data_IF_728675995153
#
_entry.id   IF_728675995153
#
_cell.length_a   1.000
_cell.length_b   1.000
_cell.length_c   1.000
_cell.angle_alpha   90.00
_cell.angle_beta   90.00
_cell.angle_gamma   90.00
#
_symmetry.space_group_name_H-M   'P 1'
#
loop_
_entity.id
_entity.type
_entity.pdbx_description
1 polymer ?
#
# COMPACT_ATOMS: atom_id res chain seq x y z
N UNK A 1 10.43 41.35 33.01
CA UNK A 1 11.09 40.05 32.58
C UNK A 1 9.86 39.34 32.01
N UNK A 2 8.79 39.59 31.05
CA UNK A 2 7.73 38.16 30.90
C UNK A 2 7.22 38.33 29.24
N UNK A 3 8.15 38.62 28.26
CA UNK A 3 7.49 39.22 26.74
C UNK A 3 8.33 38.73 26.02
N UNK A 4 8.52 36.90 25.83
CA UNK A 4 9.55 36.32 24.71
C UNK A 4 8.22 34.99 24.66
N UNK A 5 7.69 34.39 24.97
CA UNK A 5 7.31 33.12 25.57
C UNK A 5 5.84 32.76 24.46
N UNK A 6 5.37 34.37 23.61
CA UNK A 6 4.16 33.89 22.78
C UNK A 6 4.28 34.09 21.23
N UNK A 7 5.91 33.48 20.73
CA UNK A 7 5.87 33.67 19.19
C UNK A 7 5.95 31.61 18.75
N UNK A 8 5.57 31.21 19.68
CA UNK A 8 6.07 29.48 19.28
C UNK A 8 4.82 28.99 18.59
N UNK A 9 3.32 29.59 18.69
CA UNK A 9 2.62 28.39 18.65
C UNK A 9 1.16 28.83 17.43
N UNK A 10 2.15 29.25 16.24
CA UNK A 10 1.61 29.45 15.18
C UNK A 10 1.43 28.59 13.97
N UNK A 11 2.50 27.49 14.56
CA UNK A 11 2.81 26.43 13.34
C UNK A 11 1.97 25.35 13.51
N UNK A 12 0.62 25.68 13.86
CA UNK A 12 -0.38 24.18 13.97
C UNK A 12 -1.01 24.53 13.03
N UNK A 13 -1.33 24.13 11.53
CA UNK A 13 -2.17 24.62 10.69
C UNK A 13 -1.95 23.03 9.51
N UNK A 14 -1.27 22.41 9.22
CA UNK A 14 -0.68 21.46 8.18
C UNK A 14 -1.12 20.22 9.35
N UNK A 15 -1.84 19.16 9.10
CA UNK A 15 -1.65 17.76 9.48
C UNK A 15 -0.20 17.39 8.75
N UNK A 16 0.66 16.78 9.48
CA UNK A 16 1.34 16.10 8.73
C UNK A 16 1.32 14.60 8.05
N UNK A 17 1.02 14.91 7.06
CA UNK A 17 0.84 13.46 5.84
C UNK A 17 1.32 12.36 6.98
N UNK A 18 0.75 11.52 7.32
CA UNK A 18 1.49 10.06 8.23
C UNK A 18 2.83 10.24 8.03
N UNK A 19 3.58 10.01 9.38
CA UNK A 19 5.08 9.56 9.42
C UNK A 19 5.37 8.59 8.35
N UNK A 20 6.09 8.40 7.32
CA UNK A 20 6.39 7.60 6.60
C UNK A 20 6.27 6.14 7.46
N UNK A 21 5.16 5.64 6.51
CA UNK A 21 5.50 4.27 7.39
C UNK A 21 6.79 2.89 7.30
N UNK A 22 7.52 3.06 8.43
CA UNK A 22 9.34 2.88 8.36
C UNK A 22 8.71 1.92 7.70
N UNK A 23 9.84 0.98 6.64
CA UNK A 23 9.85 -0.35 5.69
C UNK A 23 10.47 -1.42 6.49
N UNK A 24 10.09 -2.37 6.71
CA UNK A 24 10.75 -3.22 6.86
C UNK A 24 12.27 -3.69 6.82
N UNK A 25 12.90 -4.17 7.76
CA UNK A 25 14.56 -4.38 6.89
C UNK A 25 14.82 -5.51 6.27
N UNK A 26 14.07 -6.51 6.50
CA UNK A 26 14.53 -7.67 5.92
C UNK A 26 14.27 -7.52 3.78
N UNK A 27 14.64 -8.11 3.17
CA UNK A 27 14.67 -8.08 1.77
C UNK A 27 13.16 -7.89 1.30
N UNK A 28 12.89 -8.91 1.69
CA UNK A 28 11.42 -9.79 1.28
C UNK A 28 10.28 -8.49 1.55
N UNK A 29 9.95 -8.60 2.90
CA UNK A 29 9.11 -7.57 3.89
C UNK A 29 9.34 -5.95 3.30
N UNK A 30 10.80 -5.55 2.50
CA UNK A 30 11.36 -4.30 2.20
C UNK A 30 10.66 -4.40 0.93
N UNK A 31 9.94 -5.22 -0.16
CA UNK A 31 10.25 -4.97 -1.06
C UNK A 31 8.90 -5.09 -1.37
N UNK A 32 8.09 -6.29 -0.68
CA UNK A 32 6.80 -6.21 -0.17
C UNK A 32 6.04 -4.55 0.09
N UNK A 33 6.78 -4.17 0.91
CA UNK A 33 6.80 -2.66 1.98
C UNK A 33 6.70 -1.47 -0.17
N UNK A 34 7.64 -1.80 -0.60
CA UNK A 34 8.24 -1.23 -1.96
C UNK A 34 6.34 -0.99 -3.00
N UNK A 35 6.23 -2.81 -3.27
CA UNK A 35 5.48 -2.80 -3.60
C UNK A 35 3.70 -2.06 -3.37
N UNK A 36 3.58 -1.83 -2.22
CA UNK A 36 2.47 -1.15 -1.13
C UNK A 36 2.63 -0.11 -1.72
N UNK A 37 3.34 0.90 -1.18
CA UNK A 37 3.70 2.19 -1.27
C UNK A 37 3.42 2.66 -3.05
N UNK A 38 4.79 1.97 -3.99
CA UNK A 38 4.38 2.03 -5.31
C UNK A 38 2.90 1.92 -5.84
N UNK A 39 2.24 1.10 -5.55
CA UNK A 39 0.85 0.93 -5.86
C UNK A 39 -0.34 2.19 -5.59
N UNK A 40 -0.09 2.35 -4.60
CA UNK A 40 -0.77 3.76 -3.42
C UNK A 40 -0.46 5.11 -4.73
N UNK A 41 0.78 5.08 -4.79
CA UNK A 41 1.20 6.06 -6.02
C UNK A 41 0.69 6.05 -7.43
N UNK A 42 0.40 4.71 -7.66
CA UNK A 42 -0.29 4.45 -9.37
C UNK A 42 -1.56 4.66 -9.16
N UNK A 43 -2.28 4.43 -7.81
CA UNK A 43 -3.34 4.59 -7.83
C UNK A 43 -4.08 6.09 -8.16
N UNK A 44 -3.28 6.68 -6.96
CA UNK A 44 -3.56 8.26 -6.64
C UNK A 44 -3.60 8.79 -8.10
N UNK A 45 -2.76 8.74 -9.07
CA UNK A 45 -2.53 9.45 -10.08
C UNK A 45 -3.91 10.25 -11.10
N UNK A 46 -5.13 9.63 -11.04
CA UNK A 46 -6.61 10.71 -11.94
C UNK A 46 -6.47 11.39 -10.87
N UNK A 47 -6.41 11.33 -9.89
CA UNK A 47 -7.15 11.84 -8.50
C UNK A 47 -6.31 12.97 -8.34
N UNK A 48 -4.78 13.26 -8.26
CA UNK A 48 -4.09 14.13 -8.56
C UNK A 48 -3.90 14.79 -9.38
N UNK A 49 -4.07 14.31 -10.46
CA UNK A 49 -3.51 15.20 -12.04
C UNK A 49 -4.16 16.72 -12.15
N UNK A 50 -5.10 16.65 -12.15
CA UNK A 50 -5.79 18.00 -12.02
C UNK A 50 -5.44 19.10 -11.35
N UNK A 51 -4.86 19.07 -10.18
CA UNK A 51 -4.33 19.76 -9.31
C UNK A 51 -2.46 20.13 -9.41
N UNK A 52 -2.20 18.90 -9.96
CA UNK A 52 -0.39 18.79 -10.20
C UNK A 52 -1.05 20.13 -11.61
N UNK A 53 -1.47 19.89 -12.36
CA UNK A 53 -1.76 20.57 -14.14
C UNK A 53 -1.74 22.10 -13.14
N UNK A 54 -3.02 22.13 -12.39
CA UNK A 54 -2.82 23.67 -11.67
C UNK A 54 -1.71 23.98 -11.43
N UNK A 55 -0.92 23.19 -10.26
CA UNK A 55 0.50 23.52 -9.52
C UNK A 55 1.47 24.09 -10.96
N UNK A 56 1.26 23.38 -11.95
CA UNK A 56 2.74 23.29 -12.93
C UNK A 56 2.61 24.58 -13.62
N UNK A 57 0.95 24.98 -14.25
CA UNK A 57 0.74 25.73 -14.91
C UNK A 57 1.08 27.29 -13.61
N UNK A 58 0.93 27.17 -12.78
CA UNK A 58 1.28 28.71 -11.79
C UNK A 58 3.15 28.45 -11.82
N UNK A 59 3.70 27.36 -11.74
CA UNK A 59 4.96 27.36 -11.27
C UNK A 59 5.69 26.72 -12.37
N UNK A 60 5.93 27.49 -13.34
CA UNK A 60 6.22 26.32 -14.42
C UNK A 60 7.88 26.01 -13.89
N UNK A 61 8.03 24.30 -14.47
CA UNK A 61 9.46 23.77 -13.72
C UNK A 61 10.96 25.03 -14.84
N UNK A 62 12.34 24.61 -14.94
CA UNK A 62 12.99 25.16 -15.43
C UNK A 62 13.04 24.74 -17.36
N UNK A 63 11.92 23.45 -17.67
CA UNK A 63 11.85 23.24 -19.33
C UNK A 63 10.67 23.69 -19.57
N UNK A 64 10.05 24.31 -18.72
CA UNK A 64 8.30 24.59 -18.43
C UNK A 64 7.52 23.82 -18.59
N UNK A 65 5.58 23.94 -18.62
CA UNK A 65 4.76 23.02 -18.23
C UNK A 65 4.43 22.17 -19.21
N UNK A 66 4.80 22.03 -19.86
CA UNK A 66 4.54 20.99 -21.10
C UNK A 66 5.78 19.99 -21.35
N UNK A 67 6.65 20.37 -20.59
CA UNK A 67 7.95 19.26 -20.50
C UNK A 67 7.64 18.52 -19.62
N UNK A 68 7.02 19.53 -17.91
CA UNK A 68 7.25 18.82 -16.75
C UNK A 68 5.66 17.77 -16.98
N UNK A 69 4.41 18.15 -17.79
CA UNK A 69 3.13 17.39 -17.77
C UNK A 69 3.43 16.20 -18.76
N UNK A 70 4.49 15.61 -19.09
CA UNK A 70 4.86 14.53 -20.34
C UNK A 70 5.70 14.14 -18.98
N UNK A 71 6.19 14.07 -18.12
CA UNK A 71 7.55 13.38 -17.41
C UNK A 71 6.43 12.62 -16.50
N UNK A 72 4.75 12.78 -15.71
CA UNK A 72 4.07 12.95 -15.15
C UNK A 72 3.38 11.09 -15.76
N UNK A 73 2.88 10.92 -17.03
CA UNK A 73 2.57 9.84 -17.35
C UNK A 73 3.61 8.43 -17.63
N UNK A 74 5.13 9.34 -17.75
CA UNK A 74 5.91 7.90 -18.20
C UNK A 74 6.69 7.55 -16.54
N UNK A 75 6.44 8.59 -15.44
CA UNK A 75 6.82 8.17 -14.02
C UNK A 75 5.87 7.26 -13.90
N UNK A 76 4.42 7.25 -14.21
CA UNK A 76 3.17 6.40 -14.30
C UNK A 76 3.98 4.69 -14.42
N UNK A 77 4.01 5.02 -15.92
CA UNK A 77 4.28 3.99 -16.41
C UNK A 77 5.22 2.91 -15.84
N UNK A 78 6.49 3.59 -15.68
CA UNK A 78 7.83 3.11 -15.23
C UNK A 78 7.37 2.39 -13.75
N UNK A 79 6.60 3.06 -12.74
CA UNK A 79 6.12 2.56 -11.60
C UNK A 79 5.29 0.94 -11.64
N UNK A 80 4.72 1.41 -12.84
CA UNK A 80 3.78 0.17 -13.55
C UNK A 80 4.62 -0.68 -13.67
N UNK A 81 5.45 -0.81 -14.26
CA UNK A 81 6.56 -1.69 -14.37
C UNK A 81 7.59 -2.27 -13.37
N UNK A 82 8.23 -1.52 -12.45
CA UNK A 82 8.55 -1.46 -11.47
C UNK A 82 8.05 -2.62 -10.54
N UNK A 83 6.53 -2.58 -10.12
CA UNK A 83 5.36 -3.26 -9.78
C UNK A 83 5.91 -4.96 -10.23
N UNK A 84 5.64 -5.11 -11.30
CA UNK A 84 5.84 -6.36 -12.02
C UNK A 84 7.22 -7.08 -11.64
N UNK A 85 8.70 -6.46 -11.40
CA UNK A 85 9.64 -6.89 -10.87
C UNK A 85 9.94 -7.12 -9.76
N UNK A 86 9.08 -6.33 -8.65
CA UNK A 86 8.51 -6.59 -7.11
C UNK A 86 7.88 -7.99 -7.02
N UNK A 87 6.67 -8.17 -7.69
CA UNK A 87 5.62 -9.01 -7.83
C UNK A 87 6.45 -10.49 -7.95
N UNK A 88 7.60 -10.26 -9.25
CA UNK A 88 8.03 -11.45 -9.37
C UNK A 88 8.80 -12.02 -8.36
N UNK A 89 10.21 -10.93 -7.82
CA UNK A 89 11.27 -10.58 -6.81
C UNK A 89 9.89 -11.90 -4.96
N UNK A 90 8.79 -11.11 -4.79
CA UNK A 90 7.61 -11.28 -3.63
C UNK A 90 7.39 -12.99 -4.21
N UNK A 91 7.10 -13.44 -5.64
CA UNK A 91 6.30 -14.66 -5.36
C UNK A 91 7.68 -15.96 -5.43
N UNK A 92 8.81 -15.37 -6.09
CA UNK A 92 10.03 -15.90 -6.16
C UNK A 92 10.60 -16.58 -4.43
N UNK A 93 10.56 -15.28 -3.85
CA UNK A 93 10.82 -15.54 -2.09
C UNK A 93 9.56 -16.30 -1.52
N UNK A 94 8.25 -16.22 -2.08
CA UNK A 94 7.30 -16.96 -1.29
C UNK A 94 7.30 -18.79 -1.62
N UNK A 95 8.11 -18.52 -3.01
CA UNK A 95 8.11 -20.32 -3.47
C UNK A 95 9.16 -20.77 -2.96
N UNK A 96 10.30 -20.07 -2.73
CA UNK A 96 11.63 -21.21 -2.38
C UNK A 96 11.79 -20.77 -0.46
N UNK A 97 10.42 -20.27 -0.34
CA UNK A 97 10.33 -20.68 1.44
C UNK A 97 10.04 -22.00 1.76
N UNK A 98 10.60 -22.59 2.96
CA UNK A 98 10.42 -23.90 3.46
C UNK A 98 8.97 -23.43 4.67
N UNK A 99 8.68 -22.31 4.59
CA UNK A 99 7.64 -22.25 5.48
C UNK A 99 6.91 -20.60 4.61
N UNK A 100 5.44 -20.66 4.76
CA UNK A 100 4.17 -20.15 4.03
C UNK A 100 4.83 -17.99 5.16
N UNK A 101 5.19 -17.72 3.82
CA UNK A 101 5.89 -16.10 3.95
C UNK A 101 4.56 -15.13 3.84
N UNK A 102 3.73 -15.65 2.52
CA UNK A 102 3.12 -14.65 1.94
C UNK A 102 1.61 -13.56 3.11
N UNK A 103 1.36 -14.27 4.60
CA UNK A 103 0.73 -13.12 5.16
C UNK A 103 1.61 -11.88 6.01
N UNK A 104 2.73 -12.49 5.90
CA UNK A 104 4.17 -11.33 6.51
C UNK A 104 4.57 -10.38 5.00
N UNK A 105 4.00 -10.78 4.00
CA UNK A 105 4.48 -10.13 2.46
C UNK A 105 3.25 -8.96 2.42
N UNK A 106 2.25 -10.08 3.02
CA UNK A 106 0.71 -9.01 2.57
C UNK A 106 0.58 -7.98 3.94
N UNK A 107 1.24 -7.73 5.18
CA UNK A 107 1.25 -7.28 5.95
C UNK A 107 2.43 -6.15 5.43
N UNK A 108 3.37 -6.37 5.05
CA UNK A 108 4.18 -5.45 4.54
C UNK A 108 3.83 -4.47 3.52
N UNK A 109 2.90 -5.08 2.53
CA UNK A 109 2.36 -4.29 1.57
C UNK A 109 1.31 -3.48 2.09
N UNK A 110 -0.17 -3.93 3.22
CA UNK A 110 -0.70 -3.22 3.65
C UNK A 110 0.15 -1.75 4.54
N UNK A 111 1.33 -2.17 5.04
CA UNK A 111 2.36 -0.42 5.43
C UNK A 111 3.09 -0.04 4.12
N UNK A 112 3.45 -0.49 3.04
CA UNK A 112 3.65 -0.13 2.16
C UNK A 112 2.40 1.01 1.90
N UNK A 113 1.44 0.74 1.68
CA UNK A 113 0.23 1.16 1.32
C UNK A 113 -0.68 2.32 2.67
N UNK A 114 0.02 2.19 3.29
CA UNK A 114 -0.05 3.38 4.29
C UNK A 114 0.85 4.65 4.35
N UNK A 115 1.55 4.71 3.50
CA UNK A 115 2.12 6.20 3.11
C UNK A 115 1.36 6.87 2.29
N UNK A 116 0.25 6.25 1.57
CA UNK A 116 -0.83 7.26 1.17
C UNK A 116 -2.28 7.33 2.31
N UNK A 117 -1.93 6.75 3.48
CA UNK A 117 -3.58 6.90 4.35
C UNK A 117 -3.73 8.15 4.70
N UNK A 118 -5.34 8.96 4.27
CA UNK A 118 -5.52 9.57 4.04
C UNK A 118 -5.49 10.80 3.16
N UNK A 119 -5.40 10.28 1.79
CA UNK A 119 -5.46 10.68 0.73
C UNK A 119 -6.59 10.73 0.32
N UNK A 120 -7.60 10.59 0.83
CA UNK A 120 -9.47 10.69 0.77
C UNK A 120 -9.77 11.77 1.36
N UNK A 121 -9.44 11.69 2.67
CA UNK A 121 -9.32 13.12 3.51
C UNK A 121 -8.80 14.28 3.41
N UNK A 122 -7.76 14.29 2.45
CA UNK A 122 -6.83 15.38 2.18
C UNK A 122 -7.22 16.29 1.62
N UNK A 123 -6.93 17.59 1.58
CA UNK A 123 -7.30 18.63 0.66
C UNK A 123 -6.37 18.37 -0.58
N UNK A 124 -7.04 18.66 -1.67
CA UNK A 124 -6.49 18.10 -2.88
C UNK A 124 -5.53 18.97 -4.08
N UNK A 125 -5.12 20.26 -3.18
CA UNK A 125 -3.80 20.54 -3.31
C UNK A 125 -2.62 19.98 -2.34
N UNK A 126 -3.14 20.04 -1.37
CA UNK A 126 -2.16 19.45 -0.55
C UNK A 126 -1.77 17.98 -0.77
N UNK A 127 -2.36 16.98 -1.32
CA UNK A 127 -2.05 15.52 -1.72
C UNK A 127 -1.63 15.54 -3.28
N UNK A 128 -1.72 16.28 -4.30
CA UNK A 128 -0.84 16.39 -5.42
C UNK A 128 0.39 17.06 -4.98
N UNK A 129 0.98 18.72 -3.91
CA UNK A 129 1.83 18.28 -3.43
C UNK A 129 2.72 17.52 -2.83
N UNK A 130 2.21 16.37 -1.94
CA UNK A 130 2.79 15.73 -1.56
C UNK A 130 3.26 14.24 -2.63
N UNK A 131 2.24 14.14 -3.40
CA UNK A 131 2.54 13.27 -4.21
C UNK A 131 3.15 13.70 -5.50
N UNK A 132 3.62 15.03 -5.93
CA UNK A 132 4.69 14.82 -6.68
C UNK A 132 6.22 15.21 -6.18
N UNK A 133 5.86 15.35 -4.60
CA UNK A 133 7.12 14.94 -4.00
C UNK A 133 7.69 14.42 -3.65
N UNK A 134 7.22 12.64 -3.34
CA UNK A 134 7.12 11.75 -2.84
C UNK A 134 7.96 11.15 -3.79
N UNK A 135 8.89 9.74 -3.82
CA UNK A 135 9.86 8.87 -4.70
C UNK A 135 9.76 7.69 -4.01
N UNK A 136 9.65 6.56 -4.45
CA UNK A 136 10.23 5.29 -3.74
C UNK A 136 11.61 5.41 -2.85
N UNK A 137 11.80 4.72 -2.14
CA UNK A 137 13.20 4.56 -2.08
C UNK A 137 14.19 4.08 -3.55
N UNK A 138 15.06 4.31 -3.37
CA UNK A 138 15.74 4.45 -4.64
C UNK A 138 16.26 2.95 -4.72
N UNK A 139 16.55 2.11 -3.56
CA UNK A 139 17.15 0.96 -3.49
C UNK A 139 16.26 0.02 -3.78
N UNK A 140 14.84 0.27 -3.80
CA UNK A 140 14.13 -0.79 -4.06
C UNK A 140 13.95 -2.03 -5.58
N UNK A 141 14.38 -1.35 -6.58
CA UNK A 141 14.54 -2.16 -7.57
C UNK A 141 15.80 -2.95 -7.42
N UNK A 142 16.77 -2.35 -7.09
CA UNK A 142 18.29 -3.42 -6.28
C UNK A 142 17.83 -4.25 -5.63
N UNK A 143 17.38 -4.15 -4.40
CA UNK A 143 16.82 -5.04 -3.52
C UNK A 143 15.75 -6.10 -4.09
N UNK A 144 15.06 -5.69 -4.75
CA UNK A 144 14.28 -7.07 -5.24
C UNK A 144 14.59 -7.77 -6.62
N UNK A 145 15.21 -7.04 -7.40
CA UNK A 145 16.09 -8.44 -8.52
C UNK A 145 17.74 -9.16 -7.81
N UNK A 146 17.82 -8.66 -6.65
CA UNK A 146 18.98 -9.08 -5.54
C UNK A 146 18.04 -10.63 -4.67
N UNK A 147 16.65 -10.25 -4.71
CA UNK A 147 15.89 -11.24 -3.82
C UNK A 147 15.57 -12.28 -4.90
N UNK A 148 14.85 -11.44 -6.06
CA UNK A 148 14.37 -12.46 -7.16
C UNK A 148 15.51 -13.63 -7.27
N UNK A 149 16.87 -13.00 -7.38
CA UNK A 149 17.74 -13.68 -8.20
C UNK A 149 18.08 -15.28 -6.67
N UNK A 150 18.48 -15.05 -5.85
CA UNK A 150 18.63 -15.64 -4.38
C UNK A 150 17.60 -16.68 -4.40
N UNK A 151 16.35 -15.70 -4.18
CA UNK A 151 15.05 -17.22 -4.10
C UNK A 151 14.76 -17.99 -5.34
N UNK A 152 15.06 -17.67 -6.21
CA UNK A 152 15.39 -18.37 -7.61
C UNK A 152 16.63 -19.47 -7.17
N UNK A 153 17.73 -19.59 -7.03
CA UNK A 153 18.65 -19.87 -6.23
C UNK A 153 18.39 -21.25 -5.67
N UNK A 154 17.57 -20.82 -4.33
CA UNK A 154 17.04 -21.78 -3.31
C UNK A 154 15.90 -22.25 -3.56
N UNK A 155 15.21 -21.94 -4.26
CA UNK A 155 14.01 -22.58 -4.71
C UNK A 155 14.16 -23.87 -5.79
N UNK A 156 15.28 -23.93 -6.54
CA UNK A 156 16.09 -24.79 -6.96
C UNK A 156 16.83 -25.79 -6.49
N UNK A 157 17.81 -24.76 -5.57
CA UNK A 157 18.37 -26.17 -4.45
C UNK A 157 17.42 -27.40 -3.69
N UNK A 158 16.13 -26.13 -2.90
CA UNK A 158 15.20 -27.26 -2.25
C UNK A 158 14.30 -28.28 -3.17
N UNK A 159 13.92 -27.66 -4.26
CA UNK A 159 13.42 -28.46 -5.39
C UNK A 159 14.40 -29.93 -5.28
N UNK A 160 15.24 -29.65 -5.76
CA UNK A 160 16.54 -30.50 -6.19
C UNK A 160 16.59 -31.75 -4.77
N UNK A 161 16.37 -31.03 -3.45
CA UNK A 161 16.85 -32.09 -2.71
C UNK A 161 15.57 -32.63 -2.35
N UNK A 162 14.52 -32.30 -2.75
CA UNK A 162 13.04 -33.19 -2.60
C UNK A 162 12.47 -33.91 -3.92
N UNK A 163 13.48 -33.78 -4.90
CA UNK A 163 12.84 -34.66 -6.07
C UNK A 163 13.91 -35.69 -6.17
N UNK A 164 15.40 -35.93 -5.49
CA UNK A 164 16.19 -36.83 -5.08
C UNK A 164 15.34 -38.27 -4.11
N UNK A 165 14.80 -39.15 -4.69
CA UNK A 165 14.94 -40.50 -3.77
C UNK A 165 15.14 -40.34 -2.58
N UNK A 166 14.89 -40.47 -1.53
CA UNK A 166 15.26 -40.97 -0.64
C UNK A 166 15.32 -42.54 -0.43
N UNK A 167 16.18 -43.31 -0.54
CA UNK A 167 16.62 -44.43 -0.06
C UNK A 167 15.50 -44.64 0.67
N UNK A 168 15.18 -45.36 0.95
CA UNK A 168 14.09 -45.82 1.44
C UNK A 168 14.80 -46.27 3.10
N UNK A 169 14.95 -45.65 3.92
CA UNK A 169 14.70 -45.55 5.41
C UNK A 169 14.65 -47.11 5.77
N UNK A 170 15.57 -48.43 6.12
CA UNK A 170 15.49 -49.76 6.70
C UNK A 170 14.28 -49.81 6.91
N UNK A 171 12.87 -50.49 6.87
CA UNK A 171 11.54 -50.57 8.14
C UNK A 171 12.03 -50.85 9.21
N UNK A 172 11.24 -50.53 10.23
CA UNK A 172 11.64 -50.76 11.70
C UNK A 172 10.71 -52.29 11.32
N UNK A 173 11.97 -52.96 12.12
CA UNK A 173 11.85 -54.28 12.73
C UNK A 173 10.45 -54.13 12.82
N UNK A 174 8.96 -54.70 12.46
CA UNK A 174 8.20 -54.47 14.08
C UNK A 174 8.11 -55.78 14.35
N UNK A 175 8.48 -55.84 15.74
CA UNK A 175 8.98 -56.69 16.66
C UNK A 175 7.53 -57.22 16.69
N UNK A 176 7.38 -58.64 16.57
CA UNK A 176 6.25 -59.22 16.37
C UNK A 176 5.15 -59.26 18.00
N UNK A 177 3.83 -58.21 17.68
CA UNK A 177 2.73 -58.21 18.15
C UNK A 177 1.81 -59.43 18.29
N UNK A 178 1.42 -60.32 19.77
CA UNK A 178 0.82 -61.31 20.08
C UNK A 178 -0.69 -61.35 19.25
N UNK A 179 -1.10 -62.52 18.95
CA UNK A 179 -2.32 -62.64 18.15
C UNK A 179 -3.34 -62.24 18.54
N UNK A 180 -4.36 -61.51 18.02
CA UNK A 180 -5.38 -60.56 18.42
C UNK A 180 -6.30 -61.90 18.81
N UNK A 181 -7.20 -62.11 20.15
CA UNK A 181 -8.28 -62.94 20.81
C UNK A 181 -9.30 -62.32 19.73
N UNK A 182 -10.41 -63.45 20.14
CA UNK A 182 -11.55 -63.13 19.03
C UNK A 182 -12.43 -61.88 19.17
N UNK A 183 -13.23 -61.32 18.08
CA UNK A 183 -14.29 -60.75 18.23
C UNK A 183 -15.60 -61.69 18.55
N UNK A 184 -16.68 -60.71 19.10
CA UNK A 184 -18.29 -61.47 19.14
C UNK A 184 -19.14 -60.25 17.89
N UNK A 185 -20.04 -60.21 17.69
CA UNK A 185 -20.50 -60.30 16.32
C UNK A 185 -20.44 -58.98 16.12
N UNK A 186 -21.23 -58.82 15.00
CA UNK A 186 -21.52 -57.43 14.36
C UNK A 186 -23.38 -57.17 14.77
N UNK A 187 -23.56 -56.00 15.07
CA UNK A 187 -25.01 -55.28 15.11
C UNK A 187 -25.49 -54.72 13.82
N UNK A 188 -25.91 -54.70 12.86
CA UNK A 188 -26.37 -54.12 11.75
C UNK A 188 -27.31 -53.07 11.94
N UNK A 189 -27.20 -51.63 11.90
CA UNK A 189 -28.36 -50.98 12.03
C UNK A 189 -28.09 -50.08 10.42
N UNK A 190 -28.91 -49.99 9.71
CA UNK A 190 -28.83 -49.55 8.38
C UNK A 190 -29.03 -47.83 7.86
N UNK A 191 -28.75 -47.21 7.34
CA UNK A 191 -28.87 -45.95 7.23
C UNK A 191 -29.91 -45.88 5.89
N UNK A 192 -30.90 -45.42 5.21
CA UNK A 192 -30.67 -43.32 5.71
C UNK A 192 -31.91 -42.81 6.20
N UNK A 193 -32.11 -41.17 5.95
CA UNK A 193 -32.77 -40.45 4.95
C UNK A 193 -32.72 -38.96 5.55
N UNK A 194 -33.08 -38.21 4.44
CA UNK A 194 -32.27 -36.56 4.53
C UNK A 194 -33.29 -35.80 4.25
N UNK A 195 -32.64 -34.37 5.42
CA UNK A 195 -33.83 -33.76 5.68
C UNK A 195 -33.40 -32.24 4.94
N UNK A 196 -34.35 -32.24 3.80
CA UNK A 196 -34.42 -30.62 2.70
C UNK A 196 -34.04 -29.49 3.92
N UNK A 197 -33.72 -29.01 2.73
CA UNK A 197 -33.84 -27.73 2.56
C UNK A 197 -35.38 -26.92 2.86
N UNK A 198 -35.14 -25.73 3.16
CA UNK A 198 -36.01 -24.68 2.76
C UNK A 198 -35.41 -23.51 2.06
N UNK A 199 -35.75 -22.71 1.39
CA UNK A 199 -35.08 -21.87 0.76
C UNK A 199 -36.06 -20.35 1.56
N UNK A 200 -36.15 -19.33 0.57
CA UNK A 200 -35.86 -17.74 1.56
C UNK A 200 -37.64 -16.84 1.75
N UNK A 201 -37.58 -15.52 2.53
CA UNK A 201 -38.35 -14.61 2.29
C UNK A 201 -37.88 -13.62 3.56
N UNK A 202 -38.80 -12.55 3.45
CA UNK A 202 -38.34 -11.02 2.50
C UNK A 202 -37.99 -10.70 3.10
N UNK A 203 -37.80 -9.31 1.84
CA UNK A 203 -37.28 -8.01 2.31
C UNK A 203 -38.01 -7.12 2.58
N UNK A 204 -37.48 -6.04 3.15
CA UNK A 204 -38.30 -4.92 3.71
C UNK A 204 -37.39 -3.76 3.30
N UNK A 205 -38.15 -2.89 2.14
CA UNK A 205 -37.90 -2.34 1.12
C UNK A 205 -37.92 -0.52 2.11
N UNK A 206 -37.53 0.31 1.27
CA UNK A 206 -37.57 2.43 1.44
C UNK A 206 -37.73 2.45 2.62
N UNK A 207 -36.93 4.09 2.57
CA UNK A 207 -37.03 5.28 2.51
C UNK A 207 -36.07 5.69 2.92
N UNK A 208 -35.83 6.99 1.54
CA UNK A 208 -35.36 8.01 1.15
C UNK A 208 -35.60 9.25 2.19
N UNK A 209 -34.31 9.88 2.61
CA UNK A 209 -34.78 11.01 2.96
C UNK A 209 -33.80 12.44 3.11
N UNK A 210 -33.91 12.92 1.70
CA UNK A 210 -33.11 14.30 1.61
C UNK A 210 -33.50 15.41 2.78
N UNK A 211 -32.43 16.25 3.08
CA UNK A 211 -32.88 17.21 3.80
C UNK A 211 -31.31 17.90 4.15
N UNK A 212 -31.24 19.27 3.18
CA UNK A 212 -30.70 20.27 3.10
C UNK A 212 -31.26 21.79 3.46
N UNK A 213 -31.75 22.46 4.00
CA UNK A 213 -31.23 24.13 3.79
C UNK A 213 -30.91 24.60 5.05
N UNK A 214 -29.85 25.61 5.41
CA UNK A 214 -29.80 26.99 5.07
C UNK A 214 -28.65 27.99 4.94
N UNK A 215 -28.76 29.00 3.82
CA UNK A 215 -27.84 29.43 3.41
C UNK A 215 -28.55 31.03 5.08
N UNK A 216 -26.67 31.31 5.88
CA UNK A 216 -26.90 32.54 6.47
C UNK A 216 -26.38 33.98 5.47
N UNK A 217 -26.64 35.15 5.15
CA UNK A 217 -26.03 35.86 4.86
C UNK A 217 -25.03 37.02 5.72
N UNK A 218 -23.76 37.83 4.74
CA UNK A 218 -23.35 39.22 5.62
C UNK A 218 -22.69 39.27 6.52
N UNK A 219 -21.24 39.72 6.57
CA UNK A 219 -20.92 40.99 6.47
C UNK A 219 -19.59 41.31 5.98
N UNK A 220 -19.52 42.58 5.58
CA UNK A 220 -18.30 42.54 4.45
C UNK A 220 -17.43 43.65 5.78
N UNK A 221 -16.01 43.31 4.92
CA UNK A 221 -14.95 44.27 4.99
C UNK A 221 -14.13 44.35 3.88
N UNK A 222 -14.76 45.85 2.82
CA UNK A 222 -13.89 46.49 2.27
C UNK A 222 -12.89 47.59 2.99
N UNK A 223 -11.44 46.91 2.69
CA UNK A 223 -10.67 48.22 2.30
C UNK A 223 -9.79 48.30 0.87
N UNK A 224 -9.68 48.99 0.24
CA UNK A 224 -8.81 49.14 -0.56
C UNK A 224 -9.19 50.87 -1.11
N UNK A 225 -8.38 51.72 -1.43
CA UNK A 225 -8.18 52.98 -2.17
C UNK A 225 -7.72 54.15 -1.43
N UNK A 226 -7.25 54.13 -0.85
CA UNK A 226 -5.80 55.14 -0.45
C UNK A 226 -4.35 54.87 -0.25
N UNK A 227 -3.75 54.47 -1.48
CA UNK A 227 -2.36 54.55 -1.71
C UNK A 227 -1.62 55.31 -0.54
N UNK A 228 -0.30 54.26 -0.03
CA UNK A 228 0.80 55.02 -0.57
C UNK A 228 1.74 53.62 -0.50
N UNK A 229 2.11 53.09 -2.13
CA UNK A 229 3.25 53.24 -2.80
C UNK A 229 3.75 54.61 -3.41
N UNK A 230 5.08 55.14 -4.02
CA UNK A 230 5.82 53.63 -3.88
C UNK A 230 7.24 54.35 -3.00
N UNK A 231 8.21 52.97 -4.05
CA UNK A 231 9.82 53.63 -4.34
C UNK A 231 10.68 52.70 -3.25
N UNK A 232 11.84 52.59 -4.08
CA UNK A 232 12.15 51.41 -4.80
C UNK A 232 13.41 50.87 -4.04
N UNK A 233 13.86 49.93 -4.74
CA UNK A 233 15.46 49.24 -5.01
C UNK A 233 16.41 49.71 -3.83
N UNK A 234 17.43 48.72 -3.33
CA UNK A 234 18.76 48.53 -2.94
C UNK A 234 19.22 48.85 -1.54
N UNK A 235 19.55 47.86 -0.97
CA UNK A 235 21.29 48.31 0.05
C UNK A 235 21.16 46.84 0.59
N UNK A 236 22.06 45.72 0.38
CA UNK A 236 23.27 45.60 -0.16
C UNK A 236 23.90 45.93 1.96
N UNK A 237 23.94 44.48 2.54
CA UNK A 237 25.24 44.13 2.97
C UNK A 237 25.07 42.25 2.62
#
# INVERSE_FOLDING_TARGET
MATALLLALTMMGQAPVAPAATPPSDDYGYVAWCFGALGGYVDLYDQVMPEVTRIEKAFPGPDGVEASLKTYPEMRAQARTDMKIFTAAITAAERASPRPISEYGGAAVKKGRSVWTGADSANKARLAQVWMSWSPPGDCETRAKALEKRSNILGKALIYNAVKPVEPAPEPTVASMPEPEAAPPVEQAAPPEPVMTPAPSPAIEVETAIASPQASTKAEFVIDAADPKPCPGRLEV
#
